data_IF_718114876236
#
_entry.id   IF_718114876236
#
_cell.length_a   1.000
_cell.length_b   1.000
_cell.length_c   1.000
_cell.angle_alpha   90.00
_cell.angle_beta   90.00
_cell.angle_gamma   90.00
#
_symmetry.space_group_name_H-M   'P 1'
#
loop_
_entity.id
_entity.type
_entity.pdbx_description
1 polymer ?
#
# COMPACT_ATOMS: atom_id res chain seq x y z
N UNK A 1 4.97 -23.00 -0.52
CA UNK A 1 5.15 -21.34 -0.24
C UNK A 1 4.24 -21.38 0.68
N UNK A 2 4.12 -19.79 1.07
CA UNK A 2 2.91 -19.27 1.93
C UNK A 2 1.59 -18.90 0.87
N UNK A 3 0.90 -18.65 1.50
CA UNK A 3 -0.83 -18.72 0.60
C UNK A 3 -1.08 -16.88 0.41
N UNK A 4 -0.36 -16.47 0.92
CA UNK A 4 0.20 -14.85 0.71
C UNK A 4 0.95 -14.12 1.71
N UNK A 5 1.47 -12.80 1.10
CA UNK A 5 2.84 -12.14 1.28
C UNK A 5 1.89 -10.34 1.70
N UNK A 6 1.89 -9.88 2.68
CA UNK A 6 2.03 -8.55 3.28
C UNK A 6 3.34 -8.23 3.03
N UNK A 7 3.73 -7.18 2.11
CA UNK A 7 5.14 -6.19 1.93
C UNK A 7 4.56 -5.30 2.03
N UNK A 8 5.65 -4.24 2.76
CA UNK A 8 5.08 -3.13 3.58
C UNK A 8 6.04 -1.58 3.37
N UNK A 9 6.48 -2.25 2.22
CA UNK A 9 7.16 -0.81 1.31
C UNK A 9 7.32 -1.08 -0.18
N UNK A 10 7.04 -0.08 -0.61
CA UNK A 10 7.80 -0.15 -2.08
C UNK A 10 8.35 -0.85 -2.55
N UNK A 11 9.27 -0.87 -2.38
CA UNK A 11 10.99 -1.73 -2.94
C UNK A 11 10.70 -2.94 -2.65
N UNK A 12 10.07 -3.25 -1.40
CA UNK A 12 9.72 -5.25 -0.69
C UNK A 12 8.59 -5.26 -1.63
N UNK A 13 7.35 -4.86 -2.06
CA UNK A 13 6.34 -5.03 -2.81
C UNK A 13 7.00 -5.43 -4.01
N UNK A 14 7.46 -4.72 -4.69
CA UNK A 14 7.66 -5.42 -6.21
C UNK A 14 9.18 -5.95 -6.14
N UNK A 15 9.64 -6.37 -5.10
CA UNK A 15 10.95 -7.13 -5.10
C UNK A 15 10.43 -8.45 -4.77
N UNK A 16 9.40 -8.80 -4.29
CA UNK A 16 8.35 -9.35 -3.36
C UNK A 16 7.84 -10.68 -5.13
N UNK A 17 6.93 -9.33 -5.58
CA UNK A 17 5.94 -9.49 -6.68
C UNK A 17 6.90 -10.24 -8.04
N UNK A 18 8.38 -9.75 -8.08
CA UNK A 18 9.31 -10.08 -9.29
C UNK A 18 9.88 -11.46 -8.56
N UNK A 19 9.90 -11.78 -7.17
CA UNK A 19 10.70 -12.98 -7.20
C UNK A 19 9.48 -14.32 -7.13
N UNK A 20 8.18 -13.73 -7.27
CA UNK A 20 7.29 -14.84 -6.85
C UNK A 20 6.85 -15.39 -8.70
N UNK A 21 7.54 -14.26 -8.94
CA UNK A 21 6.94 -14.48 -11.03
C UNK A 21 8.01 -15.20 -11.56
N UNK A 22 9.99 -14.75 -10.88
CA UNK A 22 10.69 -16.05 -10.72
C UNK A 22 10.85 -17.23 -10.61
N UNK A 23 9.98 -17.54 -9.39
CA UNK A 23 9.48 -18.76 -9.35
C UNK A 23 8.97 -19.48 -9.88
N UNK A 24 7.92 -18.97 -11.06
CA UNK A 24 7.03 -19.88 -11.89
C UNK A 24 6.24 -19.95 -11.03
N UNK A 25 5.88 -19.39 -10.05
CA UNK A 25 4.86 -18.94 -9.05
C UNK A 25 3.13 -17.66 -9.71
N UNK A 26 2.37 -18.76 -10.00
CA UNK A 26 1.33 -17.94 -10.48
C UNK A 26 0.79 -16.80 -8.85
N UNK A 27 0.53 -15.50 -8.99
CA UNK A 27 -0.36 -14.93 -8.33
C UNK A 27 -1.48 -14.14 -9.01
N UNK A 28 -2.85 -14.32 -8.46
CA UNK A 28 -2.37 -14.74 -6.51
C UNK A 28 -3.00 -15.95 -6.76
N UNK A 29 -2.98 -16.75 -7.65
CA UNK A 29 -3.73 -18.67 -7.49
C UNK A 29 -2.28 -19.16 -6.36
N UNK A 30 -1.27 -19.68 -6.44
CA UNK A 30 0.12 -19.92 -6.02
C UNK A 30 -0.20 -18.79 -4.46
N UNK A 31 -0.06 -17.52 -4.83
CA UNK A 31 0.89 -16.66 -3.58
C UNK A 31 -0.50 -15.34 -3.65
N UNK A 32 -1.02 -14.62 -3.09
CA UNK A 32 -1.68 -13.04 -3.29
C UNK A 32 -0.43 -12.57 -2.21
N UNK A 33 -0.60 -11.27 -2.37
CA UNK A 33 -0.01 -10.09 -2.40
C UNK A 33 -0.51 -8.95 -2.41
N UNK A 34 -0.36 -8.39 -1.02
CA UNK A 34 -0.80 -6.98 -1.21
C UNK A 34 0.36 -6.15 -0.79
N UNK A 35 0.66 -5.13 -1.04
CA UNK A 35 2.00 -3.97 -0.65
C UNK A 35 1.18 -2.94 0.04
N UNK A 36 2.19 -2.32 0.67
CA UNK A 36 1.88 -0.54 0.87
C UNK A 36 2.69 0.05 -0.38
N UNK A 37 1.95 1.19 -1.07
CA UNK A 37 2.60 2.04 -2.17
C UNK A 37 1.62 2.98 -2.32
N UNK A 38 2.14 4.04 -2.63
CA UNK A 38 1.88 5.02 -3.27
C UNK A 38 1.56 5.04 -4.36
N UNK A 39 2.39 4.36 -5.18
CA UNK A 39 2.42 4.66 -6.79
C UNK A 39 1.06 3.87 -7.21
N UNK A 40 0.64 4.84 -8.16
CA UNK A 40 -0.05 4.17 -9.12
C UNK A 40 0.02 3.31 -9.99
N UNK A 41 1.21 3.20 -10.18
CA UNK A 41 1.74 2.11 -11.19
C UNK A 41 1.22 0.67 -10.69
N UNK A 42 1.32 0.70 -9.40
CA UNK A 42 0.33 -0.76 -8.41
C UNK A 42 -0.76 -1.37 -9.57
N UNK A 43 -1.58 -0.24 -10.19
CA UNK A 43 -2.78 -0.60 -11.18
C UNK A 43 -2.34 -1.12 -12.73
N UNK A 44 -1.25 -1.00 -12.71
CA UNK A 44 -0.62 -1.32 -14.12
C UNK A 44 0.42 -2.41 -14.19
N UNK A 45 0.66 -2.83 -13.24
CA UNK A 45 1.62 -4.55 -13.48
C UNK A 45 0.57 -5.44 -13.27
N UNK A 46 1.32 -6.61 -14.05
CA UNK A 46 0.22 -7.84 -14.66
C UNK A 46 0.72 -8.87 -13.05
N UNK A 47 -0.03 -9.90 -13.04
CA UNK A 47 -1.61 -8.59 -12.10
C UNK A 47 -1.43 -7.74 -11.53
N UNK A 48 -2.86 -7.14 -11.51
CA UNK A 48 -2.94 -4.93 -10.91
C UNK A 48 -2.43 -5.56 -8.98
N UNK A 49 -1.80 -4.72 -8.93
CA UNK A 49 -1.15 -4.97 -7.40
C UNK A 49 -2.28 -4.14 -6.80
N UNK A 50 -3.01 -5.43 -5.41
CA UNK A 50 -3.64 -4.69 -4.40
C UNK A 50 -2.76 -3.82 -3.26
N UNK A 51 -3.45 -2.80 -2.98
CA UNK A 51 -2.23 -1.78 -2.04
C UNK A 51 -2.72 -1.04 -1.31
N UNK A 52 -2.03 -0.97 0.00
CA UNK A 52 -2.63 0.15 1.36
C UNK A 52 -1.65 1.29 0.54
N UNK A 53 -2.62 2.63 0.26
CA UNK A 53 -1.99 3.61 0.04
C UNK A 53 -2.10 4.29 1.78
N UNK A 54 -1.08 5.18 1.87
CA UNK A 54 -1.20 6.20 3.13
C UNK A 54 -1.32 7.78 2.02
N UNK A 55 -2.63 8.54 3.18
CA UNK A 55 -2.12 9.44 2.27
C UNK A 55 -1.31 10.86 2.95
N UNK A 56 -0.10 10.65 1.77
CA UNK A 56 0.84 11.05 2.51
C UNK A 56 1.07 12.85 2.43
N UNK A 57 0.18 13.26 1.32
CA UNK A 57 0.18 14.61 0.87
C UNK A 57 -0.92 15.40 2.48
N UNK A 58 -1.70 14.72 2.98
CA UNK A 58 -2.96 15.36 3.62
C UNK A 58 -2.00 14.78 5.52
N UNK A 59 -1.43 13.70 5.20
CA UNK A 59 -0.68 13.84 6.81
C UNK A 59 0.52 14.86 6.42
N UNK A 60 1.03 15.08 5.93
CA UNK A 60 2.10 16.24 5.51
C UNK A 60 1.81 17.30 5.78
N UNK A 61 0.44 17.83 5.33
CA UNK A 61 -0.15 19.49 5.21
C UNK A 61 -0.80 19.43 6.86
N UNK A 62 -1.43 18.00 7.59
CA UNK A 62 -2.04 17.93 8.68
C UNK A 62 -1.05 18.45 9.57
N UNK A 63 0.50 17.94 9.99
CA UNK A 63 1.71 17.66 10.54
C UNK A 63 1.88 19.02 10.86
N UNK A 64 2.22 19.66 9.52
CA UNK A 64 2.68 21.19 9.02
C UNK A 64 1.59 22.36 9.60
N UNK A 65 0.14 21.88 9.56
CA UNK A 65 -0.67 22.69 10.39
C UNK A 65 -1.17 22.53 11.91
N UNK A 66 -0.43 21.67 12.40
CA UNK A 66 -0.22 21.22 13.75
C UNK A 66 1.10 21.95 14.38
N UNK A 67 2.02 21.67 13.59
CA UNK A 67 3.10 22.58 14.04
C UNK A 67 2.96 24.31 13.81
N UNK A 68 2.34 24.44 13.09
CA UNK A 68 2.38 25.86 12.99
C UNK A 68 1.15 26.65 14.07
N UNK A 69 0.12 26.00 14.61
CA UNK A 69 -0.32 26.50 15.34
C UNK A 69 0.44 26.81 16.67
N UNK A 70 1.07 25.23 17.02
CA UNK A 70 2.21 25.12 18.28
C UNK A 70 2.97 26.52 18.25
N UNK A 71 3.59 27.29 17.05
CA UNK A 71 4.31 27.91 17.20
C UNK A 71 3.82 29.26 17.54
N UNK A 72 2.74 29.18 16.96
CA UNK A 72 1.59 30.74 17.14
C UNK A 72 1.07 30.37 18.72
N UNK A 73 1.50 29.78 19.18
CA UNK A 73 1.43 29.95 20.72
C UNK A 73 0.13 29.06 21.24
N UNK A 74 -0.32 27.84 20.55
CA UNK A 74 -1.84 26.98 20.86
C UNK A 74 -0.75 25.82 21.40
N UNK A 75 -0.87 25.59 23.14
CA UNK A 75 -0.74 24.65 23.99
C UNK A 75 -1.55 23.43 23.79
N UNK A 76 -2.52 23.24 23.27
CA UNK A 76 -3.63 21.99 22.90
C UNK A 76 -2.67 21.05 22.28
N UNK A 77 -2.89 19.77 22.61
CA UNK A 77 -2.40 18.52 22.25
C UNK A 77 -3.54 17.89 21.36
N UNK A 78 -2.66 17.72 19.90
CA UNK A 78 -4.33 17.28 18.90
C UNK A 78 -3.75 15.70 18.71
N UNK A 79 -4.75 15.06 18.48
CA UNK A 79 -4.53 13.46 17.89
C UNK A 79 -5.35 13.72 16.40
N UNK A 80 -4.80 13.54 15.44
CA UNK A 80 -5.51 13.26 14.32
C UNK A 80 -4.98 11.64 13.48
N UNK A 81 -6.06 11.14 13.59
CA UNK A 81 -5.71 10.05 12.45
C UNK A 81 -6.07 10.16 11.35
N UNK A 82 -5.34 9.77 10.27
CA UNK A 82 -5.52 9.95 8.88
C UNK A 82 -6.06 8.71 8.21
N UNK A 83 -6.90 7.74 7.56
CA UNK A 83 -6.72 6.73 7.31
C UNK A 83 -5.79 6.47 6.01
N UNK A 84 -5.35 5.38 6.15
CA UNK A 84 -5.38 4.84 4.77
C UNK A 84 -6.33 4.12 3.82
N UNK A 85 -6.22 3.77 2.44
CA UNK A 85 -6.63 3.84 1.40
C UNK A 85 -6.30 2.38 0.76
N UNK A 86 -7.23 1.41 1.40
CA UNK A 86 -7.21 -0.04 1.27
C UNK A 86 -7.40 -0.22 -0.72
N UNK A 87 -6.82 -0.30 -1.86
CA UNK A 87 -7.06 -0.82 -3.09
C UNK A 87 -7.37 -2.28 -3.27
N UNK A 88 -8.55 -3.01 -3.29
CA UNK A 88 -8.10 -4.22 -3.92
C UNK A 88 -8.16 -4.20 -5.07
N UNK A 89 -7.25 -5.20 -5.92
CA UNK A 89 -6.87 -5.80 -7.14
C UNK A 89 -6.61 -6.90 -6.95
N UNK A 90 -6.04 -7.57 -8.72
CA UNK A 90 -6.14 -8.93 -8.66
C UNK A 90 -5.36 -9.78 -8.10
N UNK A 91 -4.43 -9.31 -7.45
CA UNK A 91 -3.10 -9.67 -6.68
C UNK A 91 -3.47 -10.83 -5.60
N UNK A 92 -4.87 -10.24 -5.09
CA UNK A 92 -4.95 -10.72 -3.81
C UNK A 92 -6.78 -11.42 -3.39
N UNK A 93 -6.93 -11.21 -5.00
CA UNK A 93 -8.20 -12.01 -5.25
C UNK A 93 -8.23 -13.63 -6.24
N UNK A 94 -8.04 -14.14 -5.73
CA UNK A 94 -8.13 -15.98 -5.60
C UNK A 94 -9.08 -15.85 -6.61
N UNK A 95 -10.75 -15.39 -6.41
CA UNK A 95 -11.75 -15.58 -7.26
C UNK A 95 -11.86 -14.71 -8.27
N UNK A 96 -11.13 -13.94 -8.16
CA UNK A 96 -10.82 -12.97 -9.45
C UNK A 96 -10.89 -14.14 -10.96
N UNK A 97 -12.12 -13.85 -11.77
CA UNK A 97 -11.78 -14.64 -13.36
C UNK A 97 -10.03 -13.52 -14.03
N UNK A 98 -9.51 -15.01 -14.25
CA UNK A 98 -8.51 -14.60 -15.05
C UNK A 98 -8.34 -13.62 -16.30
N UNK A 99 -7.64 -12.68 -16.23
CA UNK A 99 -7.70 -11.85 -17.74
C UNK A 99 -6.04 -11.91 -18.32
#
# INVERSE_FOLDING_TARGET
>A
PPDAILALNDIVTYAAFDAIKSLNLHIPQDVAIIGFTEDDNAAFVTPSLSAVMDQAHVQGATACELLLRRIQGDRKVYKKVIPMIFKIRKSSDKQACED
#
